data_IF_883153377891
#
_entry.id   IF_883153377891
#
_cell.length_a   1.000
_cell.length_b   1.000
_cell.length_c   1.000
_cell.angle_alpha   90.00
_cell.angle_beta   90.00
_cell.angle_gamma   90.00
#
_symmetry.space_group_name_H-M   'P 1'
#
loop_
_entity.id
_entity.type
_entity.pdbx_description
1 polymer ?
#
# COMPACT_ATOMS: atom_id res chain seq x y z
N UNK A 1 -60.72 -32.22 -20.49
CA UNK A 1 -59.89 -31.49 -20.01
C UNK A 1 -58.03 -32.14 -19.01
N UNK A 2 -58.32 -33.12 -18.92
CA UNK A 2 -57.13 -33.91 -18.32
C UNK A 2 -56.06 -34.43 -19.48
N UNK A 3 -56.15 -34.27 -20.39
CA UNK A 3 -55.34 -35.31 -21.91
C UNK A 3 -54.57 -33.72 -21.95
N UNK A 4 -55.48 -31.99 -22.41
CA UNK A 4 -54.79 -31.47 -22.45
C UNK A 4 -53.39 -30.61 -21.28
N UNK A 5 -53.92 -31.10 -20.31
CA UNK A 5 -52.76 -30.74 -19.24
C UNK A 5 -51.89 -31.40 -19.19
N UNK A 6 -52.40 -33.03 -19.44
CA UNK A 6 -50.75 -33.64 -19.57
C UNK A 6 -49.97 -33.35 -20.72
N UNK A 7 -50.20 -32.54 -21.94
CA UNK A 7 -49.24 -32.92 -22.69
C UNK A 7 -48.93 -31.69 -22.76
N UNK A 8 -49.68 -30.24 -21.93
CA UNK A 8 -49.08 -28.99 -21.57
C UNK A 8 -47.54 -29.43 -20.55
N UNK A 9 -47.77 -30.47 -19.91
CA UNK A 9 -46.74 -30.42 -18.74
C UNK A 9 -45.91 -31.36 -19.26
N UNK A 10 -45.84 -32.26 -20.60
CA UNK A 10 -44.30 -32.97 -21.52
C UNK A 10 -44.09 -31.73 -22.00
N UNK A 11 -44.73 -30.93 -23.01
CA UNK A 11 -44.16 -29.56 -23.53
C UNK A 11 -43.43 -28.70 -22.44
N UNK A 12 -43.81 -28.41 -21.48
CA UNK A 12 -42.89 -27.39 -20.31
C UNK A 12 -42.05 -28.26 -19.82
N UNK A 13 -41.69 -29.67 -19.82
CA UNK A 13 -40.66 -30.18 -19.47
C UNK A 13 -39.44 -30.55 -19.98
N UNK A 14 -40.26 -30.58 -21.39
CA UNK A 14 -39.09 -30.77 -22.27
C UNK A 14 -38.39 -29.84 -22.49
N UNK A 15 -39.00 -28.32 -22.62
CA UNK A 15 -38.45 -27.04 -22.98
C UNK A 15 -37.40 -27.30 -21.77
N UNK A 16 -37.98 -27.17 -20.89
CA UNK A 16 -36.70 -26.80 -19.34
C UNK A 16 -35.71 -28.08 -19.21
N UNK A 17 -35.93 -29.15 -19.61
CA UNK A 17 -34.70 -30.13 -20.17
C UNK A 17 -33.49 -29.45 -21.29
N UNK A 18 -34.48 -28.92 -22.30
CA UNK A 18 -33.70 -28.48 -23.31
C UNK A 18 -33.11 -27.25 -22.94
N UNK A 19 -33.43 -26.09 -21.96
CA UNK A 19 -32.45 -25.25 -21.54
C UNK A 19 -31.80 -25.57 -20.32
N UNK A 20 -31.78 -26.68 -19.88
CA UNK A 20 -30.87 -27.42 -18.74
C UNK A 20 -29.54 -28.16 -19.72
N UNK A 21 -29.89 -28.42 -20.69
CA UNK A 21 -28.79 -29.50 -21.41
C UNK A 21 -28.18 -28.11 -22.33
N UNK A 22 -28.68 -27.16 -22.77
CA UNK A 22 -28.18 -25.44 -23.50
C UNK A 22 -27.42 -25.11 -22.31
N UNK A 23 -27.58 -24.82 -20.93
CA UNK A 23 -27.19 -24.18 -20.11
C UNK A 23 -25.69 -24.88 -19.25
N UNK A 24 -26.05 -26.26 -19.52
CA UNK A 24 -24.83 -27.29 -19.45
C UNK A 24 -24.00 -27.21 -20.29
N UNK A 25 -24.63 -26.88 -21.85
CA UNK A 25 -23.84 -27.22 -22.70
C UNK A 25 -22.53 -25.64 -22.82
N UNK A 26 -23.33 -24.96 -22.21
CA UNK A 26 -23.04 -23.71 -22.49
C UNK A 26 -22.06 -23.52 -21.22
N UNK A 27 -22.03 -23.75 -20.09
CA UNK A 27 -21.26 -24.60 -18.83
C UNK A 27 -19.98 -24.87 -18.81
N UNK A 28 -20.50 -25.77 -19.79
CA UNK A 28 -19.33 -27.24 -19.74
C UNK A 28 -18.70 -26.84 -21.34
N UNK A 29 -19.40 -25.91 -22.17
CA UNK A 29 -18.25 -25.71 -23.46
C UNK A 29 -16.66 -25.27 -22.90
N UNK A 30 -15.67 -26.48 -23.08
CA UNK A 30 -14.21 -26.39 -23.35
C UNK A 30 -13.86 -25.18 -24.37
N UNK A 31 -13.78 -24.36 -23.87
CA UNK A 31 -13.06 -23.07 -24.78
C UNK A 31 -12.00 -24.06 -25.60
N UNK A 32 -11.99 -23.88 -27.02
CA UNK A 32 -10.95 -24.29 -27.98
C UNK A 32 -9.31 -24.41 -26.78
N UNK A 33 -9.18 -24.84 -26.45
CA UNK A 33 -7.23 -24.83 -26.29
C UNK A 33 -6.67 -24.62 -27.23
N UNK A 34 -6.40 -23.19 -27.48
CA UNK A 34 -5.27 -23.44 -28.71
C UNK A 34 -3.83 -23.68 -28.12
N UNK A 35 -3.24 -24.39 -29.09
CA UNK A 35 -1.99 -25.37 -28.47
C UNK A 35 -0.77 -24.65 -28.01
N UNK A 36 -0.96 -23.01 -28.23
CA UNK A 36 0.35 -22.26 -28.00
C UNK A 36 -0.14 -21.60 -26.39
N UNK A 37 -0.78 -21.79 -25.82
CA UNK A 37 -1.17 -21.21 -24.54
C UNK A 37 -0.82 -22.21 -23.48
N UNK A 38 0.35 -20.84 -22.03
CA UNK A 38 0.54 -22.26 -20.80
C UNK A 38 -0.60 -23.02 -20.52
N UNK A 39 -0.26 -23.63 -19.29
CA UNK A 39 -0.65 -24.48 -18.36
C UNK A 39 -1.83 -23.76 -17.81
N UNK A 40 -2.89 -24.37 -18.09
CA UNK A 40 -4.07 -24.04 -17.22
C UNK A 40 -5.35 -24.49 -16.41
N UNK A 41 -5.29 -24.33 -15.47
CA UNK A 41 -6.22 -25.66 -14.59
C UNK A 41 -7.94 -24.86 -15.59
N UNK A 42 -8.89 -26.20 -14.87
CA UNK A 42 -10.36 -26.20 -15.11
C UNK A 42 -10.43 -24.85 -14.75
N UNK A 43 -11.31 -23.89 -15.32
CA UNK A 43 -11.68 -22.72 -14.81
C UNK A 43 -13.84 -22.86 -14.56
N UNK A 44 -14.17 -22.63 -13.67
CA UNK A 44 -15.40 -22.91 -13.43
C UNK A 44 -16.48 -21.90 -14.16
N UNK A 45 -17.51 -22.19 -14.57
CA UNK A 45 -18.47 -21.26 -15.51
C UNK A 45 -18.74 -20.04 -14.81
N UNK A 46 -18.95 -18.53 -15.61
CA UNK A 46 -19.08 -17.54 -15.61
C UNK A 46 -18.25 -16.63 -14.56
N UNK A 47 -17.65 -17.60 -13.38
CA UNK A 47 -16.35 -16.15 -12.76
C UNK A 47 -15.10 -16.91 -12.79
N UNK A 48 -14.98 -18.38 -13.57
CA UNK A 48 -13.77 -18.67 -14.15
C UNK A 48 -12.65 -18.78 -12.68
N UNK A 49 -11.63 -18.44 -13.13
CA UNK A 49 -10.37 -18.45 -12.09
C UNK A 49 -10.24 -17.56 -11.03
N UNK A 50 -11.58 -16.55 -11.29
CA UNK A 50 -11.73 -15.37 -10.19
C UNK A 50 -11.92 -15.89 -9.12
N UNK A 51 -12.35 -16.87 -8.29
CA UNK A 51 -12.03 -17.51 -7.16
C UNK A 51 -11.05 -18.27 -6.54
N UNK A 52 -10.65 -18.17 -7.22
CA UNK A 52 -9.04 -18.46 -6.64
C UNK A 52 -8.12 -17.18 -6.35
N UNK A 53 -8.90 -16.05 -6.54
CA UNK A 53 -8.48 -14.99 -6.11
C UNK A 53 -9.41 -13.98 -5.02
N UNK A 54 -10.11 -14.55 -4.70
CA UNK A 54 -11.37 -13.87 -3.18
C UNK A 54 -10.43 -14.21 -1.90
N UNK A 55 -9.49 -14.92 -1.82
CA UNK A 55 -8.79 -15.04 -0.52
C UNK A 55 -8.02 -13.89 0.08
N UNK A 56 -7.13 -13.59 1.24
CA UNK A 56 -7.00 -12.44 1.42
C UNK A 56 -5.92 -11.35 0.80
N UNK A 57 -4.39 -12.58 0.60
CA UNK A 57 -3.52 -11.82 -0.29
C UNK A 57 -3.34 -12.24 -1.70
N UNK A 58 -3.11 -11.96 -2.93
CA UNK A 58 -3.14 -12.72 -4.22
C UNK A 58 -2.00 -13.12 -4.49
N UNK A 59 -0.72 -12.81 -3.73
CA UNK A 59 0.27 -13.44 -4.48
C UNK A 59 0.64 -14.88 -3.71
N UNK A 60 -0.35 -15.63 -3.31
CA UNK A 60 -0.15 -16.28 -1.86
C UNK A 60 -1.35 -17.69 -2.70
N UNK A 61 -1.94 -17.64 -3.76
CA UNK A 61 -2.65 -18.16 -4.69
C UNK A 61 -1.95 -18.60 -6.10
N UNK A 62 -1.28 -17.46 -5.90
CA UNK A 62 -0.72 -17.23 -7.45
C UNK A 62 0.91 -18.57 -7.10
N UNK A 63 1.49 -18.41 -6.12
CA UNK A 63 2.66 -18.75 -5.47
C UNK A 63 2.41 -20.73 -5.39
N UNK A 64 0.72 -21.14 -5.10
CA UNK A 64 -0.13 -22.21 -4.90
C UNK A 64 -0.30 -22.88 -6.43
N UNK A 65 0.00 -22.18 -7.26
CA UNK A 65 -0.83 -22.64 -8.19
C UNK A 65 0.77 -22.72 -9.27
N UNK A 66 1.91 -21.90 -9.25
CA UNK A 66 2.88 -22.23 -9.91
C UNK A 66 3.77 -23.19 -9.59
N UNK A 67 3.49 -23.72 -8.21
CA UNK A 67 3.82 -24.85 -7.76
C UNK A 67 3.39 -26.25 -8.37
N UNK A 68 2.25 -26.16 -8.81
CA UNK A 68 1.46 -27.11 -9.68
C UNK A 68 1.68 -26.64 -11.02
N UNK A 69 1.32 -25.83 -11.56
CA UNK A 69 1.33 -25.79 -13.02
C UNK A 69 2.87 -25.03 -14.01
N UNK A 70 3.78 -24.99 -12.81
CA UNK A 70 4.97 -24.68 -13.46
C UNK A 70 5.46 -22.85 -12.94
N UNK A 71 6.47 -22.48 -13.63
CA UNK A 71 6.57 -21.07 -13.76
C UNK A 71 5.82 -20.29 -14.84
N UNK A 72 5.59 -20.73 -15.84
CA UNK A 72 4.38 -19.85 -16.13
C UNK A 72 3.08 -20.46 -16.50
N UNK A 73 2.03 -20.05 -16.19
CA UNK A 73 0.94 -20.18 -16.36
C UNK A 73 -0.26 -19.53 -16.35
N UNK A 74 -1.75 -19.76 -16.96
CA UNK A 74 -2.82 -18.68 -17.42
C UNK A 74 -3.87 -18.98 -16.75
N UNK A 75 -3.97 -18.03 -16.54
CA UNK A 75 -5.68 -17.77 -15.40
C UNK A 75 -7.05 -16.50 -16.38
N UNK A 76 -7.76 -16.96 -16.63
CA UNK A 76 -8.83 -16.73 -17.49
C UNK A 76 -9.65 -16.07 -15.91
N UNK A 77 -9.88 -15.14 -16.26
CA UNK A 77 -10.37 -13.85 -15.54
C UNK A 77 -11.97 -13.44 -16.09
N UNK A 78 -12.70 -13.95 -15.91
CA UNK A 78 -13.75 -13.64 -16.09
C UNK A 78 -13.87 -13.27 -18.05
N UNK A 79 -13.55 -12.32 -18.66
CA UNK A 79 -13.59 -12.23 -19.62
C UNK A 79 -11.93 -11.91 -20.15
N UNK A 80 -10.90 -12.03 -19.20
CA UNK A 80 -9.66 -11.65 -20.02
C UNK A 80 -8.98 -12.38 -19.00
N UNK A 81 -7.84 -13.01 -20.41
CA UNK A 81 -6.88 -13.81 -19.58
C UNK A 81 -5.92 -13.31 -19.58
N UNK A 82 -5.20 -13.68 -18.25
CA UNK A 82 -4.04 -13.56 -17.96
C UNK A 82 -2.56 -14.25 -17.34
N UNK A 83 -1.68 -14.16 -18.07
CA UNK A 83 -0.79 -14.89 -17.87
C UNK A 83 0.05 -14.39 -16.64
N UNK A 84 0.60 -15.40 -15.22
CA UNK A 84 1.28 -15.27 -14.26
C UNK A 84 2.12 -15.93 -14.66
N UNK A 85 3.72 -14.80 -14.51
CA UNK A 85 5.28 -15.49 -14.63
C UNK A 85 5.54 -15.72 -13.45
N UNK A 86 6.42 -16.32 -12.74
CA UNK A 86 6.74 -16.66 -11.50
C UNK A 86 8.38 -17.09 -11.11
N UNK A 87 9.33 -17.26 -12.40
CA UNK A 87 10.12 -17.59 -12.63
C UNK A 87 11.57 -16.18 -12.62
N UNK A 88 12.78 -16.00 -12.15
CA UNK A 88 13.34 -14.83 -12.10
C UNK A 88 13.75 -14.88 -13.58
N UNK A 89 14.29 -15.94 -14.03
CA UNK A 89 14.85 -16.13 -15.74
C UNK A 89 14.09 -15.77 -16.29
N UNK A 90 12.74 -15.42 -16.39
CA UNK A 90 11.29 -15.44 -17.05
C UNK A 90 10.89 -14.06 -17.35
N UNK A 91 11.22 -13.62 -15.62
CA UNK A 91 10.48 -12.27 -15.61
C UNK A 91 11.67 -11.15 -16.11
N UNK A 92 13.01 -11.42 -15.80
CA UNK A 92 14.26 -11.13 -16.50
C UNK A 92 13.65 -10.66 -18.37
N UNK A 93 14.18 -11.71 -18.61
CA UNK A 93 12.97 -11.87 -20.44
C UNK A 93 11.99 -11.26 -20.44
N UNK A 94 11.21 -10.86 -19.95
CA UNK A 94 9.90 -9.98 -19.55
C UNK A 94 10.44 -8.65 -19.58
N UNK A 95 11.13 -7.72 -18.94
CA UNK A 95 11.60 -6.73 -18.48
C UNK A 95 12.83 -6.21 -19.34
N UNK A 96 13.76 -7.09 -20.05
CA UNK A 96 14.57 -6.53 -21.20
C UNK A 96 14.32 -6.77 -22.66
N UNK A 97 14.21 -8.11 -22.94
CA UNK A 97 14.16 -8.30 -24.41
C UNK A 97 12.45 -8.44 -24.94
N UNK A 98 11.96 -8.18 -23.57
CA UNK A 98 9.90 -8.13 -24.21
C UNK A 98 9.00 -7.04 -23.60
N UNK A 99 10.02 -5.93 -23.19
CA UNK A 99 9.66 -4.60 -22.21
C UNK A 99 8.46 -4.05 -22.67
N UNK A 100 8.82 -3.67 -24.21
CA UNK A 100 7.98 -2.75 -24.98
C UNK A 100 6.90 -3.25 -25.34
N UNK A 101 6.75 -5.18 -25.47
CA UNK A 101 5.61 -5.66 -26.01
C UNK A 101 4.46 -5.92 -24.78
N UNK A 102 5.06 -5.40 -23.39
CA UNK A 102 4.42 -5.68 -22.32
C UNK A 102 4.53 -4.71 -21.28
N UNK A 103 4.79 -3.51 -22.01
CA UNK A 103 4.58 -2.53 -21.54
C UNK A 103 3.73 -1.45 -21.13
N UNK A 104 2.46 -2.30 -22.07
CA UNK A 104 0.99 -1.44 -22.24
C UNK A 104 0.45 -2.25 -20.65
N UNK A 105 -0.69 -1.47 -20.52
CA UNK A 105 -1.67 -1.13 -19.30
C UNK A 105 -3.26 -2.25 -19.79
N UNK A 106 -3.62 -2.92 -19.13
CA UNK A 106 -4.88 -3.26 -19.06
C UNK A 106 -5.86 -2.05 -19.21
N UNK A 107 -6.47 -2.35 -19.97
CA UNK A 107 -7.92 -0.91 -19.72
C UNK A 107 -9.17 -1.26 -19.12
N UNK A 108 -8.53 -0.70 -17.97
CA UNK A 108 -9.69 -1.18 -16.87
C UNK A 108 -10.38 0.07 -16.75
N UNK A 109 -12.01 -0.37 -16.49
CA UNK A 109 -13.07 0.93 -16.10
C UNK A 109 -12.77 1.77 -16.03
N UNK A 110 -11.71 1.57 -14.46
CA UNK A 110 -11.39 2.10 -13.37
C UNK A 110 -10.46 3.52 -13.84
N UNK A 111 -9.44 3.13 -14.82
CA UNK A 111 -8.59 4.13 -15.62
C UNK A 111 -9.08 4.79 -16.47
N UNK A 112 -10.65 4.55 -17.13
CA UNK A 112 -11.42 5.34 -17.83
C UNK A 112 -11.57 6.77 -17.21
N UNK A 113 -12.15 6.61 -16.02
CA UNK A 113 -13.11 7.68 -15.50
C UNK A 113 -12.19 8.42 -14.25
N UNK A 114 -11.51 7.30 -13.07
CA UNK A 114 -10.39 8.07 -12.47
C UNK A 114 -9.30 8.98 -12.96
N UNK A 115 -8.65 8.10 -14.22
CA UNK A 115 -7.26 8.39 -14.94
C UNK A 115 -7.74 8.86 -15.83
N UNK A 116 -8.39 10.19 -16.34
CA UNK A 116 -8.74 10.96 -17.69
C UNK A 116 -8.50 10.28 -18.79
N UNK A 117 -9.56 9.24 -18.82
CA UNK A 117 -9.03 8.28 -19.88
C UNK A 117 -7.79 7.49 -21.07
N UNK A 118 -7.18 6.64 -19.81
CA UNK A 118 -5.56 6.66 -19.32
C UNK A 118 -4.69 7.18 -20.09
N UNK A 119 -4.77 8.90 -19.32
CA UNK A 119 -4.00 9.75 -19.66
C UNK A 119 -2.82 10.21 -18.96
N UNK A 120 -3.42 9.69 -17.36
CA UNK A 120 -1.91 9.34 -16.16
C UNK A 120 -0.87 8.47 -16.66
N UNK A 121 0.32 9.40 -16.05
CA UNK A 121 1.62 8.58 -16.15
C UNK A 121 1.56 7.11 -15.71
N UNK A 122 0.22 5.97 -15.27
CA UNK A 122 0.18 4.76 -14.57
C UNK A 122 -0.11 4.50 -15.92
N UNK A 123 -1.76 4.85 -16.44
CA UNK A 123 -2.17 3.92 -16.94
C UNK A 123 -2.56 4.29 -18.12
N UNK A 124 -1.43 5.32 -18.70
CA UNK A 124 -1.31 5.73 -20.50
C UNK A 124 -0.50 4.18 -20.99
N UNK A 125 -0.81 3.39 -22.09
CA UNK A 125 -0.46 3.26 -23.11
C UNK A 125 1.10 2.99 -23.79
N UNK A 126 1.99 2.52 -23.41
CA UNK A 126 2.88 2.46 -23.93
C UNK A 126 3.07 3.52 -25.47
N UNK A 127 3.69 4.45 -25.54
CA UNK A 127 4.43 5.36 -26.96
C UNK A 127 4.69 6.61 -26.44
N UNK A 128 4.84 7.11 -27.80
CA UNK A 128 5.73 8.64 -27.54
C UNK A 128 5.16 9.57 -26.37
N UNK A 129 3.96 9.76 -25.95
CA UNK A 129 3.22 9.88 -24.87
C UNK A 129 3.51 10.12 -23.71
N UNK A 130 3.56 8.40 -23.38
CA UNK A 130 3.90 8.07 -22.16
C UNK A 130 5.16 8.01 -21.92
N UNK A 131 6.14 8.16 -22.59
CA UNK A 131 7.84 8.17 -22.70
C UNK A 131 8.30 9.64 -22.67
N UNK A 132 7.11 10.48 -22.59
CA UNK A 132 7.19 12.10 -22.61
C UNK A 132 6.70 12.33 -21.43
N UNK A 133 5.79 12.35 -20.78
CA UNK A 133 5.24 11.80 -19.45
C UNK A 133 6.45 11.26 -18.44
N UNK A 134 7.03 10.40 -18.78
CA UNK A 134 7.99 9.91 -17.94
C UNK A 134 9.39 10.34 -17.91
N UNK A 135 9.43 11.27 -19.41
CA UNK A 135 10.60 12.24 -19.27
C UNK A 135 10.41 13.42 -18.85
N UNK A 136 8.95 13.98 -18.30
CA UNK A 136 8.98 15.12 -17.83
C UNK A 136 9.09 14.62 -15.91
N UNK A 137 8.42 13.64 -15.33
CA UNK A 137 8.40 12.85 -14.08
C UNK A 137 10.01 13.13 -13.66
N UNK A 138 10.81 12.11 -14.45
CA UNK A 138 12.55 12.16 -13.74
C UNK A 138 12.80 13.47 -14.24
N UNK A 139 12.73 14.47 -14.95
CA UNK A 139 13.73 15.73 -14.98
C UNK A 139 12.57 16.94 -13.37
N UNK A 140 11.49 17.09 -13.48
CA UNK A 140 10.41 18.07 -12.80
C UNK A 140 10.46 17.72 -11.52
N UNK A 141 10.30 16.26 -11.48
CA UNK A 141 9.73 15.70 -10.05
C UNK A 141 11.03 14.61 -9.77
N UNK A 142 11.35 14.17 -10.47
CA UNK A 142 12.16 12.70 -9.52
C UNK A 142 13.90 13.23 -9.63
N UNK A 143 14.00 14.20 -9.94
CA UNK A 143 15.58 14.40 -10.31
C UNK A 143 16.72 15.11 -9.13
N UNK A 144 17.88 14.80 -9.41
CA UNK A 144 18.33 14.59 -7.64
C UNK A 144 18.15 16.60 -7.15
N UNK A 145 18.18 16.93 -8.33
CA UNK A 145 18.03 18.61 -7.93
C UNK A 145 16.70 19.04 -7.26
N UNK A 146 15.98 18.22 -8.14
CA UNK A 146 14.62 18.90 -7.60
C UNK A 146 13.90 18.11 -6.05
N UNK A 147 14.40 16.74 -5.95
CA UNK A 147 14.56 16.10 -4.41
C UNK A 147 15.42 17.03 -3.39
N UNK A 148 16.34 17.68 -3.96
CA UNK A 148 17.26 18.17 -2.62
C UNK A 148 16.46 19.50 -2.25
N UNK A 149 15.72 20.39 -3.47
CA UNK A 149 14.87 21.37 -2.78
C UNK A 149 13.93 21.38 -2.56
N UNK A 150 13.47 20.32 -2.03
CA UNK A 150 11.91 20.36 -1.12
C UNK A 150 12.79 19.05 -0.22
N UNK A 151 13.98 19.27 0.64
CA UNK A 151 14.97 18.75 1.85
C UNK A 151 14.08 19.21 2.42
N UNK A 152 14.07 20.31 2.79
CA UNK A 152 13.16 21.55 3.75
C UNK A 152 12.14 21.08 4.11
N UNK A 153 10.93 20.72 2.96
CA UNK A 153 9.68 19.92 2.96
C UNK A 153 9.74 18.90 3.85
N UNK A 154 10.57 17.56 3.51
CA UNK A 154 10.72 16.47 4.08
C UNK A 154 11.06 16.73 5.47
N UNK A 155 12.41 17.53 6.11
CA UNK A 155 12.66 17.70 7.10
C UNK A 155 11.62 18.24 8.47
N UNK A 156 10.97 19.14 7.64
CA UNK A 156 9.49 19.69 8.63
C UNK A 156 8.43 18.62 8.51
N UNK A 157 8.25 17.80 7.95
CA UNK A 157 7.11 17.05 8.19
C UNK A 157 7.45 15.62 9.02
N UNK A 158 8.92 15.44 9.18
CA UNK A 158 9.73 14.79 9.63
C UNK A 158 9.43 14.91 11.20
N UNK A 159 9.96 15.99 11.37
CA UNK A 159 9.97 17.02 12.96
C UNK A 159 8.52 17.48 13.73
N UNK A 160 7.75 17.68 12.82
CA UNK A 160 6.47 17.51 13.19
C UNK A 160 5.58 15.81 13.85
N UNK A 161 6.12 14.91 13.30
CA UNK A 161 6.03 13.72 13.30
C UNK A 161 6.18 13.30 14.90
N UNK A 162 7.40 13.95 14.78
CA UNK A 162 9.02 13.86 15.92
C UNK A 162 8.02 14.03 17.28
N UNK A 163 7.56 15.74 17.21
CA UNK A 163 7.05 16.77 18.36
C UNK A 163 5.28 15.83 18.76
N UNK A 164 4.75 15.23 17.19
CA UNK A 164 3.58 15.05 17.76
C UNK A 164 3.83 13.83 18.85
N UNK A 165 4.91 12.54 18.99
CA UNK A 165 5.21 11.56 19.43
C UNK A 165 5.91 11.87 20.80
N UNK A 166 6.50 12.90 20.87
CA UNK A 166 7.06 13.50 21.94
C UNK A 166 6.34 14.02 22.82
N UNK A 167 5.21 14.69 21.93
CA UNK A 167 4.12 15.52 23.49
C UNK A 167 3.43 14.43 23.96
N UNK A 168 3.14 13.33 23.32
CA UNK A 168 1.99 12.25 23.75
C UNK A 168 3.16 11.17 24.67
N UNK A 169 4.04 11.20 24.89
CA UNK A 169 4.91 10.38 25.41
C UNK A 169 6.18 10.62 26.09
N UNK A 170 6.06 12.37 26.60
CA UNK A 170 7.03 13.35 27.29
C UNK A 170 7.55 12.53 28.72
N UNK A 171 6.88 11.91 29.33
CA UNK A 171 7.05 11.45 31.05
C UNK A 171 6.76 9.78 31.21
N UNK A 172 5.61 9.36 29.99
CA UNK A 172 5.31 8.12 30.52
C UNK A 172 4.98 7.48 29.02
N UNK A 173 5.56 5.88 29.34
CA UNK A 173 5.14 5.51 27.81
C UNK A 173 3.84 5.45 27.32
N UNK A 174 3.70 5.85 25.96
CA UNK A 174 2.48 5.89 25.17
C UNK A 174 1.96 5.10 24.10
N UNK A 175 1.06 4.70 24.08
CA UNK A 175 0.30 3.67 22.77
C UNK A 175 0.41 4.32 21.68
N UNK A 176 1.14 4.24 20.77
CA UNK A 176 1.00 5.10 19.62
C UNK A 176 0.79 4.11 18.33
N UNK A 177 -0.24 4.22 17.22
CA UNK A 177 -0.58 3.30 16.07
C UNK A 177 0.24 3.94 15.03
N UNK A 178 0.78 2.99 14.57
CA UNK A 178 2.12 4.11 13.75
C UNK A 178 1.94 4.50 12.26
N UNK A 179 0.92 3.34 11.60
CA UNK A 179 0.25 3.11 10.22
C UNK A 179 -0.07 4.59 9.98
N UNK A 180 -1.29 5.22 10.54
CA UNK A 180 -2.01 6.06 10.23
C UNK A 180 -1.23 7.06 10.22
N UNK A 181 -0.01 7.52 11.18
CA UNK A 181 1.03 8.59 11.63
C UNK A 181 2.00 8.62 10.51
N UNK A 182 2.28 6.92 9.52
CA UNK A 182 3.02 7.35 8.27
C UNK A 182 2.26 7.36 6.75
N UNK A 183 0.86 6.79 7.51
CA UNK A 183 0.09 7.54 5.90
C UNK A 183 0.38 9.44 6.16
N UNK A 184 0.05 10.13 7.35
CA UNK A 184 0.06 11.42 7.34
C UNK A 184 1.53 11.83 7.02
N UNK A 185 2.55 11.55 7.52
CA UNK A 185 3.79 11.20 7.09
C UNK A 185 4.09 11.46 5.67
N UNK A 186 3.74 10.75 4.81
CA UNK A 186 4.27 10.15 3.58
C UNK A 186 2.78 10.96 2.92
N UNK A 187 1.68 11.26 3.04
CA UNK A 187 0.83 12.21 2.22
C UNK A 187 1.10 13.66 2.75
N UNK A 188 1.43 14.48 3.54
CA UNK A 188 1.23 15.73 3.50
C UNK A 188 2.59 16.04 3.16
N UNK A 189 3.89 15.06 3.07
CA UNK A 189 4.99 15.00 2.07
C UNK A 189 4.71 15.53 0.56
N UNK A 190 4.22 15.14 0.28
CA UNK A 190 3.70 14.13 -1.52
C UNK A 190 2.93 16.05 -1.36
N UNK A 191 1.73 15.98 -0.77
CA UNK A 191 0.81 17.22 -1.20
C UNK A 191 1.65 18.41 -1.11
N UNK A 192 2.39 18.85 0.10
CA UNK A 192 3.32 20.29 0.68
C UNK A 192 4.30 20.51 -0.87
N UNK A 193 4.63 19.31 -1.69
CA UNK A 193 6.11 19.15 -2.65
C UNK A 193 4.40 19.31 -4.20
N UNK A 194 3.81 18.85 -4.00
CA UNK A 194 3.28 18.89 -5.35
C UNK A 194 2.02 20.58 -5.34
N UNK A 195 1.36 20.41 -4.29
CA UNK A 195 0.39 21.61 -3.96
C UNK A 195 0.19 23.11 -3.29
N UNK A 196 1.86 22.71 -2.36
CA UNK A 196 2.29 23.59 -0.93
C UNK A 196 1.10 23.46 0.01
N UNK A 197 -0.03 22.27 -0.04
CA UNK A 197 -0.68 22.23 0.97
C UNK A 197 -0.95 20.58 1.92
N UNK A 198 -1.12 20.70 3.31
CA UNK A 198 -1.74 19.86 4.26
C UNK A 198 -3.13 19.67 4.02
N UNK A 199 -3.11 18.12 4.09
CA UNK A 199 -4.84 17.96 4.51
C UNK A 199 -4.71 16.56 5.44
N UNK A 200 -3.98 16.10 5.91
CA UNK A 200 -4.21 15.60 7.35
C UNK A 200 -3.44 16.30 8.49
N UNK A 201 -3.66 15.88 9.74
CA UNK A 201 -3.36 16.20 11.16
C UNK A 201 -4.07 17.30 11.41
N UNK A 202 -3.71 17.79 12.85
CA UNK A 202 -4.03 18.61 13.72
C UNK A 202 -4.13 19.89 13.43
N UNK A 203 -2.82 20.29 12.96
CA UNK A 203 -2.65 21.87 12.56
C UNK A 203 -3.40 22.02 11.20
N UNK A 204 -4.19 21.65 10.51
CA UNK A 204 -5.17 22.05 9.04
C UNK A 204 -5.55 23.08 8.88
N UNK A 205 -5.49 24.05 8.69
CA UNK A 205 -6.30 25.35 8.64
C UNK A 205 -7.29 25.37 7.92
N UNK A 206 -7.82 24.75 7.15
CA UNK A 206 -9.05 24.84 5.74
C UNK A 206 -9.54 23.43 6.38
N UNK A 207 -9.98 22.91 7.35
CA UNK A 207 -10.64 21.81 7.69
C UNK A 207 -11.80 21.18 6.70
N UNK A 208 -12.42 22.49 6.15
CA UNK A 208 -13.53 21.94 5.61
C UNK A 208 -13.57 21.33 4.19
N UNK A 209 -11.94 22.02 3.73
CA UNK A 209 -11.39 21.55 2.03
C UNK A 209 -10.40 20.27 2.43
N UNK A 210 -10.09 20.20 3.81
CA UNK A 210 -9.44 18.84 3.93
C UNK A 210 -10.11 17.21 4.02
N UNK A 211 -11.13 17.92 4.59
CA UNK A 211 -12.46 16.72 4.79
C UNK A 211 -12.97 16.56 3.56
N UNK A 212 -13.50 17.23 2.91
CA UNK A 212 -13.77 17.31 1.81
C UNK A 212 -12.88 16.08 0.45
N UNK A 213 -11.60 16.40 1.04
CA UNK A 213 -10.72 15.74 -0.21
C UNK A 213 -10.23 14.58 0.87
N UNK A 214 -10.26 14.34 1.91
CA UNK A 214 -9.81 12.71 2.82
C UNK A 214 -10.95 12.06 2.26
N UNK A 215 -12.40 12.32 2.53
CA UNK A 215 -13.17 11.69 1.87
C UNK A 215 -13.61 11.34 0.47
N UNK A 216 -13.14 12.13 -0.55
CA UNK A 216 -12.91 11.78 -1.94
C UNK A 216 -11.70 10.68 -2.45
N UNK A 217 -10.43 11.32 -1.43
CA UNK A 217 -9.53 9.94 -1.21
C UNK A 217 -9.90 8.79 -0.47
N UNK A 218 -10.42 8.57 0.44
CA UNK A 218 -10.93 7.41 1.12
C UNK A 218 -12.03 6.56 -0.57
N UNK A 219 -12.84 7.24 -0.84
CA UNK A 219 -13.65 7.09 -1.89
C UNK A 219 -12.92 6.31 -3.49
N UNK A 220 -12.07 6.86 -3.50
CA UNK A 220 -11.11 6.50 -4.43
C UNK A 220 -10.17 5.63 -4.03
N UNK A 221 -9.87 5.26 -2.91
CA UNK A 221 -9.06 3.82 -2.45
C UNK A 221 -10.15 2.81 -2.18
N UNK A 222 -11.12 3.32 -1.49
CA UNK A 222 -12.23 1.94 -1.87
C UNK A 222 -12.88 1.34 -3.31
N UNK A 223 -12.50 2.48 -4.45
CA UNK A 223 -12.76 2.38 -5.95
C UNK A 223 -11.25 2.11 -6.52
N UNK A 224 -10.07 1.75 -5.82
CA UNK A 224 -9.11 0.90 -6.68
C UNK A 224 -8.19 2.48 -7.45
N UNK A 225 -8.46 3.39 -6.81
CA UNK A 225 -7.72 4.93 -8.47
C UNK A 225 -6.03 5.38 -7.80
N UNK A 226 -5.46 5.30 -8.50
CA UNK A 226 -3.99 5.32 -9.12
C UNK A 226 -2.86 6.17 -9.74
N UNK A 227 -2.41 6.69 -8.25
CA UNK A 227 -0.94 8.03 -8.66
C UNK A 227 -0.93 8.57 -7.11
N UNK A 228 -1.57 9.39 -6.98
CA UNK A 228 -1.04 10.18 -5.35
C UNK A 228 -0.78 8.92 -4.55
N UNK A 229 -2.12 8.02 -4.19
CA UNK A 229 -2.06 6.89 -2.96
C UNK A 229 -1.07 5.80 -3.21
N UNK A 230 -0.85 5.43 -4.57
CA UNK A 230 0.39 4.63 -5.15
C UNK A 230 1.69 5.13 -3.94
N UNK A 231 1.70 6.15 -3.94
CA UNK A 231 3.53 6.53 -3.61
C UNK A 231 2.77 6.53 -1.86
N UNK A 232 1.87 7.32 -1.22
CA UNK A 232 1.51 7.14 -0.02
C UNK A 232 1.66 5.98 0.46
N UNK A 233 0.22 5.37 0.04
CA UNK A 233 0.12 3.64 0.66
C UNK A 233 0.96 2.33 0.80
N UNK A 234 1.85 2.85 -0.23
CA UNK A 234 3.36 1.84 -0.81
C UNK A 234 4.12 1.97 0.49
N UNK A 235 4.55 3.57 0.40
CA UNK A 235 5.65 4.13 1.32
C UNK A 235 5.18 3.80 2.81
N UNK A 236 4.14 4.03 3.06
CA UNK A 236 3.74 4.07 4.51
C UNK A 236 3.87 2.30 5.16
N UNK A 237 2.93 1.54 4.02
CA UNK A 237 3.32 0.18 4.54
C UNK A 237 4.72 -0.50 4.41
N UNK A 238 5.70 -0.23 3.71
CA UNK A 238 6.59 -0.28 3.26
C UNK A 238 7.45 -0.05 4.77
N UNK A 239 7.22 1.19 5.43
CA UNK A 239 7.66 1.95 6.88
C UNK A 239 7.12 0.93 7.81
N UNK A 240 6.32 0.59 7.34
CA UNK A 240 5.38 -0.17 9.11
C UNK A 240 5.55 -1.69 9.02
N UNK A 241 5.79 -2.02 7.56
CA UNK A 241 6.50 -3.60 8.15
C UNK A 241 8.28 -3.69 8.08
N UNK A 242 9.01 -2.12 7.61
CA UNK A 242 10.52 -2.18 7.96
C UNK A 242 10.69 -2.18 9.57
N UNK A 243 9.78 -1.42 10.00
CA UNK A 243 9.30 -1.10 11.34
C UNK A 243 8.88 -2.68 12.26
N UNK A 244 7.88 -3.44 11.45
CA UNK A 244 7.61 -4.16 12.22
C UNK A 244 8.91 -5.38 12.27
N UNK A 245 9.79 -5.57 11.72
CA UNK A 245 10.55 -6.60 11.61
C UNK A 245 11.72 -6.01 12.09
N UNK A 246 12.22 -4.97 12.13
CA UNK A 246 13.27 -4.21 13.11
C UNK A 246 12.78 -4.79 14.59
N UNK A 247 11.73 -4.43 15.35
CA UNK A 247 11.62 -4.83 16.49
C UNK A 247 10.77 -6.28 16.84
N UNK A 248 10.67 -6.75 15.94
CA UNK A 248 10.91 -8.39 15.68
C UNK A 248 12.27 -8.92 16.33
N UNK A 249 13.26 -8.26 15.59
CA UNK A 249 14.90 -8.63 15.35
C UNK A 249 16.05 -7.58 16.30
N UNK A 250 15.76 -7.88 17.96
CA UNK A 250 16.42 -6.89 18.58
C UNK A 250 18.31 -7.00 18.23
N UNK A 251 19.04 -7.77 17.91
CA UNK A 251 20.22 -7.67 17.28
C UNK A 251 20.65 -6.97 15.31
N UNK A 252 19.43 -6.86 14.88
CA UNK A 252 19.21 -5.78 13.78
C UNK A 252 18.54 -4.08 14.04
N UNK A 253 17.75 -4.48 15.08
CA UNK A 253 17.30 -2.81 15.91
C UNK A 253 18.38 -2.09 16.31
N UNK A 254 19.27 -3.06 17.10
CA UNK A 254 20.84 -2.23 18.10
C UNK A 254 21.65 -1.89 16.78
N UNK A 255 21.77 -2.46 16.04
CA UNK A 255 22.57 -2.52 14.94
C UNK A 255 22.07 -0.87 14.09
N UNK A 256 20.87 -1.10 13.58
CA UNK A 256 20.65 0.47 13.02
C UNK A 256 20.48 1.56 14.43
N UNK A 257 20.17 1.18 15.52
CA UNK A 257 20.55 2.30 16.41
C UNK A 257 22.33 2.97 16.48
N UNK A 258 22.82 1.89 16.52
CA UNK A 258 24.05 2.15 16.37
C UNK A 258 24.89 2.77 15.11
N UNK A 259 24.31 2.59 13.99
CA UNK A 259 24.61 3.26 13.00
C UNK A 259 24.13 4.31 12.87
N UNK A 260 22.84 4.66 13.08
CA UNK A 260 22.23 6.14 13.64
C UNK A 260 23.25 7.11 14.27
N UNK A 261 23.37 6.41 15.28
CA UNK A 261 24.13 7.26 16.36
C UNK A 261 25.89 7.50 16.13
N UNK A 262 26.15 7.17 15.21
CA UNK A 262 27.30 7.24 14.79
C UNK A 262 27.56 7.89 13.73
N UNK A 263 26.27 8.29 12.79
CA UNK A 263 26.42 9.10 11.45
C UNK A 263 25.94 10.35 11.34
N UNK A 264 24.31 10.03 12.42
CA UNK A 264 23.54 11.41 12.86
C UNK A 264 24.41 12.40 14.33
N UNK A 265 24.94 11.40 15.26
CA UNK A 265 25.88 12.13 16.03
C UNK A 265 24.44 12.19 17.27
N UNK A 266 24.48 12.07 18.54
CA UNK A 266 23.49 12.15 19.59
C UNK A 266 23.11 14.07 20.03
N UNK A 267 23.77 15.01 19.00
CA UNK A 267 23.61 16.47 19.05
C UNK A 267 22.95 16.83 18.40
N UNK A 268 22.34 16.52 17.40
CA UNK A 268 21.01 16.87 16.56
C UNK A 268 19.45 17.22 17.32
N UNK A 269 19.98 18.50 17.57
CA UNK A 269 18.69 18.59 18.38
C UNK A 269 17.09 19.03 16.93
N UNK A 270 16.20 18.36 17.44
CA UNK A 270 15.31 19.13 16.43
C UNK A 270 14.47 20.23 16.85
N UNK A 271 14.64 21.31 17.14
CA UNK A 271 14.18 22.74 17.02
C UNK A 271 12.64 22.57 17.84
N UNK A 272 12.17 23.33 18.27
CA UNK A 272 10.32 23.92 18.30
C UNK A 272 10.32 24.99 17.62
N UNK A 273 9.83 25.25 16.17
CA UNK A 273 9.80 26.68 16.24
C UNK A 273 8.52 26.98 16.51
N UNK A 274 8.04 28.11 17.02
CA UNK A 274 7.18 28.35 17.67
C UNK A 274 6.53 29.49 16.20
N UNK A 275 5.67 28.35 15.76
CA UNK A 275 4.61 28.54 14.71
C UNK A 275 3.50 29.32 15.34
N UNK A 276 2.40 29.87 15.19
CA UNK A 276 1.42 30.64 16.04
C UNK A 276 0.37 29.42 16.48
N UNK A 277 0.45 28.00 15.92
CA UNK A 277 -0.48 26.97 15.82
C UNK A 277 0.29 25.91 17.12
N UNK A 278 1.87 25.80 17.18
CA UNK A 278 2.14 25.51 18.12
C UNK A 278 2.23 25.88 19.76
N UNK A 279 1.86 27.53 19.89
CA UNK A 279 1.57 28.29 20.62
C UNK A 279 0.75 27.65 22.43
N UNK A 280 -0.19 26.46 21.24
CA UNK A 280 -0.97 25.99 22.40
C UNK A 280 -0.50 24.65 23.10
N UNK A 281 -0.07 24.12 22.51
CA UNK A 281 0.47 22.12 22.58
C UNK A 281 2.10 22.43 23.03
N UNK A 282 2.64 23.97 22.83
CA UNK A 282 4.14 23.57 23.39
C UNK A 282 3.89 24.46 25.01
N UNK A 283 2.69 25.04 25.29
CA UNK A 283 2.77 25.86 26.16
C UNK A 283 3.52 25.07 27.58
N UNK A 284 4.47 25.20 27.41
CA UNK A 284 4.83 24.65 28.88
C UNK A 284 5.96 23.70 28.19
N UNK A 285 6.33 23.12 27.27
CA UNK A 285 7.21 22.64 26.74
C UNK A 285 8.44 23.24 25.58
N UNK A 286 9.94 22.98 26.15
CA UNK A 286 11.06 22.93 25.91
C UNK A 286 11.07 23.62 24.37
N UNK A 287 11.42 24.90 23.78
CA UNK A 287 11.30 25.42 22.87
C UNK A 287 12.47 24.77 21.87
N UNK A 288 13.40 23.44 22.12
CA UNK A 288 13.99 22.72 21.58
C UNK A 288 14.21 21.46 22.38
N UNK A 289 14.45 20.13 21.18
CA UNK A 289 14.75 18.61 22.02
C UNK A 289 15.47 18.51 21.57
N UNK A 290 16.33 17.30 21.60
CA UNK A 290 16.94 16.52 21.13
C UNK A 290 16.25 15.54 19.98
N UNK A 291 16.59 15.32 18.96
CA UNK A 291 15.92 14.08 18.07
C UNK A 291 15.68 13.40 19.09
N UNK A 292 15.47 12.94 19.74
CA UNK A 292 15.41 11.83 21.20
C UNK A 292 14.48 10.61 20.54
N UNK A 293 15.49 9.50 20.65
CA UNK A 293 15.48 8.28 20.20
C UNK A 293 14.25 7.39 20.49
N UNK A 294 13.08 7.10 20.44
CA UNK A 294 12.00 6.80 21.47
C UNK A 294 12.53 5.47 22.23
N UNK A 295 12.51 5.42 23.49
CA UNK A 295 12.71 4.06 24.03
C UNK A 295 11.13 2.94 23.46
N UNK A 296 11.31 2.19 23.31
CA UNK A 296 10.44 1.41 22.97
C UNK A 296 10.51 0.39 24.56
N UNK A 297 8.98 0.64 24.99
CA UNK A 297 8.81 -0.68 26.26
C UNK A 297 8.83 -1.92 25.56
N UNK A 298 9.66 -2.92 26.21
CA UNK A 298 9.50 -3.53 25.96
C UNK A 298 10.35 -5.10 27.07
N UNK A 299 10.12 -6.12 27.47
CA UNK A 299 10.74 -7.45 28.08
C UNK A 299 11.41 -7.86 26.86
N UNK A 300 12.61 -7.93 27.36
CA UNK A 300 13.97 -8.78 26.68
C UNK A 300 13.77 -10.17 27.47
N UNK A 301 13.07 -11.63 26.60
CA UNK A 301 13.54 -12.50 26.64
C UNK A 301 14.47 -13.44 25.93
N UNK A 302 15.57 -12.61 26.30
CA UNK A 302 16.84 -13.14 25.40
C UNK A 302 16.89 -13.49 24.21
N UNK A 303 16.08 -13.80 23.43
CA UNK A 303 15.46 -14.31 21.96
C UNK A 303 14.26 -13.34 21.02
N UNK A 304 13.57 -12.45 22.27
CA UNK A 304 12.38 -11.55 22.11
C UNK A 304 11.67 -10.76 22.42
N UNK A 305 11.65 -9.55 21.42
CA UNK A 305 11.48 -8.00 21.64
C UNK A 305 9.49 -7.99 21.92
N UNK A 306 9.13 -7.96 23.15
CA UNK A 306 7.67 -7.70 23.37
C UNK A 306 7.31 -6.17 23.18
N UNK A 307 6.50 -5.33 21.90
CA UNK A 307 6.50 -3.81 22.15
C UNK A 307 5.59 -3.53 23.10
N UNK A 308 4.54 -4.54 23.38
CA UNK A 308 3.23 -4.73 24.47
C UNK A 308 3.38 -5.87 25.41
N UNK A 309 4.03 -5.12 26.41
CA UNK A 309 4.32 -6.62 28.05
C UNK A 309 4.59 -7.93 27.46
N UNK A 310 3.43 -8.68 27.24
CA UNK A 310 4.25 -10.61 26.72
C UNK A 310 3.46 -10.87 25.62
N UNK A 311 2.85 -9.52 24.63
CA UNK A 311 2.30 -10.07 23.16
C UNK A 311 3.52 -10.02 22.28
N UNK A 312 3.41 -10.60 20.91
CA UNK A 312 4.44 -11.10 20.25
C UNK A 312 3.77 -9.65 18.98
N UNK A 313 4.38 -9.09 17.86
CA UNK A 313 3.84 -8.27 16.97
C UNK A 313 3.45 -9.25 15.96
N UNK A 314 2.22 -9.09 15.80
CA UNK A 314 1.63 -9.23 14.46
C UNK A 314 2.01 -9.54 13.31
N UNK A 315 2.24 -10.77 12.71
CA UNK A 315 2.99 -10.64 10.97
C UNK A 315 2.49 -11.08 10.10
N UNK A 316 0.89 -10.90 10.48
CA UNK A 316 -0.22 -11.42 9.52
C UNK A 316 -0.68 -10.48 8.55
N UNK A 317 -0.34 -11.15 7.14
CA UNK A 317 -0.69 -10.02 6.12
C UNK A 317 -2.50 -9.98 5.78
N UNK A 318 -2.72 -8.78 5.91
CA UNK A 318 -4.48 -8.51 5.65
C UNK A 318 -4.51 -8.22 3.81
N UNK A 319 -5.76 -8.31 3.67
CA UNK A 319 -6.86 -8.25 2.54
C UNK A 319 -6.14 -7.06 1.58
N UNK A 320 -5.68 -7.42 0.41
CA UNK A 320 -5.27 -6.17 -0.72
C UNK A 320 -4.11 -6.95 -1.68
N UNK A 321 -3.99 -6.09 -2.28
CA UNK A 321 -2.98 -5.93 -3.36
C UNK A 321 -1.23 -5.94 -2.80
N UNK A 322 -1.34 -4.44 -1.87
CA UNK A 322 -0.24 -3.82 -1.33
C UNK A 322 0.14 -4.30 -0.30
N UNK A 323 -0.30 -5.85 0.16
CA UNK A 323 0.43 -6.65 1.54
C UNK A 323 0.34 -5.81 2.75
N UNK A 324 -0.97 -4.94 2.92
CA UNK A 324 -1.28 -3.88 4.37
C UNK A 324 -0.88 -5.18 5.59
N UNK A 325 -0.51 -4.87 6.69
CA UNK A 325 -0.94 -5.94 8.43
C UNK A 325 -2.25 -6.18 8.17
N UNK A 326 -2.75 -7.09 9.08
CA UNK A 326 -4.24 -7.22 9.36
C UNK A 326 -3.88 -6.51 10.44
N UNK A 327 -3.21 -6.19 11.48
CA UNK A 327 -3.73 -5.60 12.61
C UNK A 327 -2.72 -4.35 12.22
N UNK A 328 -2.37 -3.36 12.49
CA UNK A 328 -2.12 -1.73 12.16
C UNK A 328 -0.62 -2.07 14.02
N UNK A 329 0.77 -1.96 13.23
CA UNK A 329 1.95 -1.64 13.93
C UNK A 329 1.47 -0.61 15.24
N UNK A 330 1.28 -0.87 16.56
CA UNK A 330 1.50 -0.56 17.10
C UNK A 330 2.96 -0.47 18.60
N UNK A 331 2.95 0.80 19.11
CA UNK A 331 4.41 0.54 19.85
C UNK A 331 4.17 1.12 21.12
N UNK A 332 5.03 0.88 22.43
CA UNK A 332 5.05 1.90 23.18
C UNK A 332 6.23 2.89 23.25
N UNK A 333 5.71 4.01 22.99
CA UNK A 333 6.61 4.56 22.98
C UNK A 333 7.29 5.67 23.75
N UNK A 334 8.22 6.02 24.74
CA UNK A 334 8.57 7.28 25.19
C UNK A 334 9.85 8.51 25.01
N UNK A 335 9.64 9.32 24.79
CA UNK A 335 10.58 10.30 24.66
C UNK A 335 11.98 10.46 25.75
N UNK A 336 12.70 10.49 25.02
CA UNK A 336 13.85 10.43 26.27
C UNK A 336 14.06 11.99 26.74
N UNK A 337 14.41 12.23 28.12
CA UNK A 337 14.22 13.42 28.59
C UNK A 337 14.87 14.26 27.88
N UNK A 338 13.93 15.47 27.46
CA UNK A 338 14.51 16.48 27.22
C UNK A 338 15.68 17.54 28.03
N UNK A 339 17.11 17.42 27.45
CA UNK A 339 18.17 18.31 28.34
C UNK A 339 17.91 19.79 27.51
N UNK A 340 17.10 20.73 28.28
CA UNK A 340 17.12 22.00 27.84
C UNK A 340 18.16 22.85 28.35
N UNK A 341 19.39 22.72 27.08
CA UNK A 341 20.76 23.27 26.81
C UNK A 341 20.83 24.62 26.83
N UNK A 342 19.83 25.31 26.40
CA UNK A 342 19.31 26.82 26.18
C UNK A 342 18.91 27.90 27.27
N UNK A 343 18.99 26.91 28.49
CA UNK A 343 18.59 28.13 29.98
C UNK A 343 20.40 28.03 30.73
N UNK A 344 21.22 28.73 30.36
CA UNK A 344 22.35 29.09 30.82
C UNK A 344 22.87 30.51 30.30
#
# INVERSE_FOLDING_TARGET
>A
MNQNMEEATIFYSSLALIFLFLGFKFLFQSKPRHENFPPSLLSLPIIDHLHLLINPSLHRPFLELSKKLGPVFSLQLVSRLAVVVSSLSLVEECFTKNDIVLANRPNLLLSKHLCYNYTTLITAPYGDYWRNLCRICTIEIFSPNRINKFHGIRKDEMRRLFLKLSCNSHEVFAKVELKSMFVDLTFNNLMRMMAEKRYYGEDVTDDSEAKEFRELIAEVVENGGVLLLVGTDTSAITVEWAMSNLLNNLEVLNKAKEEIDAQVGEERWVRCVRQHHCVNQCMGYPTSFKSDRFEIEGKDHGHKYLPFGDEEIDMTEGKGITMPKVEPLKVMCKARAILDKDLY
#
